data_IF_400220871847
#
_entry.id   IF_400220871847
#
_cell.length_a   1.000
_cell.length_b   1.000
_cell.length_c   1.000
_cell.angle_alpha   90.00
_cell.angle_beta   90.00
_cell.angle_gamma   90.00
#
_symmetry.space_group_name_H-M   'P 1'
#
loop_
_entity.id
_entity.type
_entity.pdbx_description
1 polymer ?
#
# COMPACT_ATOMS: atom_id res chain seq x y z
N UNK A 1 33.29 3.83 23.49
CA UNK A 1 32.73 3.85 21.92
C UNK A 1 31.69 3.05 21.28
N UNK A 2 31.89 1.70 21.46
CA UNK A 2 30.73 0.97 20.93
C UNK A 2 29.63 1.23 21.42
N UNK A 3 29.05 1.77 22.04
CA UNK A 3 27.56 1.85 22.80
C UNK A 3 26.82 3.10 22.10
N UNK A 4 27.69 3.86 21.44
CA UNK A 4 27.16 4.85 20.57
C UNK A 4 26.56 4.20 19.46
N UNK A 5 27.24 3.22 18.64
CA UNK A 5 26.90 3.07 17.26
C UNK A 5 25.66 1.75 17.24
N UNK A 6 25.58 1.16 18.57
CA UNK A 6 24.45 0.43 19.16
C UNK A 6 23.11 0.73 18.95
N UNK A 7 23.01 2.22 19.78
CA UNK A 7 22.09 3.25 20.29
C UNK A 7 21.84 4.11 18.58
N UNK A 8 22.75 4.12 17.82
CA UNK A 8 22.21 4.79 16.24
C UNK A 8 21.35 3.38 15.69
N UNK A 9 22.30 2.55 15.48
CA UNK A 9 21.65 1.55 14.27
C UNK A 9 20.02 1.10 15.05
N UNK A 10 19.81 1.24 16.72
CA UNK A 10 18.67 1.06 17.36
C UNK A 10 17.79 2.26 17.01
N UNK A 11 17.68 3.07 16.82
CA UNK A 11 17.41 4.31 16.51
C UNK A 11 16.93 4.17 14.53
N UNK A 12 18.00 3.84 14.08
CA UNK A 12 17.13 3.51 12.64
C UNK A 12 16.33 3.11 12.09
N UNK A 13 16.28 1.19 13.29
CA UNK A 13 14.88 0.39 13.16
C UNK A 13 13.92 0.95 13.63
N UNK A 14 13.61 2.24 14.35
CA UNK A 14 12.94 2.89 15.31
C UNK A 14 12.25 3.62 14.39
N UNK A 15 12.75 4.76 13.56
CA UNK A 15 12.39 5.03 12.68
C UNK A 15 12.29 4.63 10.94
N UNK A 16 12.72 3.69 10.75
CA UNK A 16 11.94 2.43 9.92
C UNK A 16 10.66 2.37 10.27
N UNK A 17 10.99 1.53 11.29
CA UNK A 17 9.44 0.87 12.21
C UNK A 17 8.29 2.22 11.79
N UNK A 18 8.54 3.19 12.42
CA UNK A 18 7.39 4.23 12.10
C UNK A 18 7.57 4.98 10.87
N UNK A 19 8.22 4.88 10.25
CA UNK A 19 8.05 5.57 8.46
C UNK A 19 6.55 4.36 7.89
N UNK A 20 7.41 3.20 7.74
CA UNK A 20 6.20 2.46 7.61
C UNK A 20 5.07 2.13 8.32
N UNK A 21 4.96 2.17 9.33
CA UNK A 21 3.66 2.57 9.76
C UNK A 21 3.29 3.98 9.33
N UNK A 22 3.86 4.84 9.70
CA UNK A 22 2.95 5.95 8.65
C UNK A 22 2.31 5.79 7.59
N UNK A 23 3.31 5.31 6.68
CA UNK A 23 3.03 4.78 5.12
C UNK A 23 1.88 4.04 5.21
N UNK A 24 1.70 3.08 6.03
CA UNK A 24 0.14 2.28 6.03
C UNK A 24 -0.92 2.63 6.71
N UNK A 25 -0.05 3.86 7.43
CA UNK A 25 -1.59 4.81 7.99
C UNK A 25 -2.10 5.89 6.78
N UNK A 26 -1.04 6.58 5.86
CA UNK A 26 -1.45 7.15 4.98
C UNK A 26 -2.28 6.69 3.76
N UNK A 27 -2.30 5.75 3.51
CA UNK A 27 -2.40 4.66 2.06
C UNK A 27 -4.38 4.78 2.26
N UNK A 28 -4.34 4.82 3.68
CA UNK A 28 -5.66 4.86 3.98
C UNK A 28 -6.21 6.53 4.35
N UNK A 29 -5.68 7.50 4.05
CA UNK A 29 -6.25 8.65 5.01
C UNK A 29 -6.76 9.24 3.61
N UNK A 30 -6.50 8.40 2.22
CA UNK A 30 -6.81 9.72 1.61
C UNK A 30 -8.05 9.45 0.46
N UNK A 31 -9.03 8.90 1.02
CA UNK A 31 -10.08 8.25 0.63
C UNK A 31 -10.42 7.77 -0.66
N UNK A 32 -9.23 7.83 -1.42
CA UNK A 32 -8.98 7.30 -2.94
C UNK A 32 -10.49 6.55 -3.06
N UNK A 33 -10.18 5.59 -2.73
CA UNK A 33 -11.34 4.29 -2.58
C UNK A 33 -12.72 4.65 -2.84
N UNK A 34 -13.21 5.59 -1.75
CA UNK A 34 -14.39 5.95 -1.61
C UNK A 34 -15.09 6.92 -2.87
N UNK A 35 -14.27 7.82 -2.86
CA UNK A 35 -14.03 8.68 -4.08
C UNK A 35 -14.27 7.74 -5.50
N UNK A 36 -13.12 7.05 -6.02
CA UNK A 36 -13.69 5.85 -6.57
C UNK A 36 -14.76 5.13 -6.85
N UNK A 37 -15.36 5.22 -5.68
CA UNK A 37 -16.71 3.84 -5.50
C UNK A 37 -17.67 4.59 -5.84
N UNK A 38 -17.81 5.68 -5.26
CA UNK A 38 -19.18 7.36 -5.35
C UNK A 38 -18.90 7.72 -7.23
N UNK A 39 -17.92 7.84 -7.85
CA UNK A 39 -17.57 8.66 -9.03
C UNK A 39 -17.77 7.24 -9.94
N UNK A 40 -17.09 5.85 -9.93
CA UNK A 40 -18.12 4.44 -10.93
C UNK A 40 -19.45 4.67 -10.47
N UNK A 41 -20.32 4.56 -9.31
CA UNK A 41 -21.50 4.97 -9.02
C UNK A 41 -22.43 5.73 -10.01
N UNK A 42 -21.55 7.18 -9.97
CA UNK A 42 -22.23 8.19 -10.73
C UNK A 42 -22.21 7.88 -12.18
N UNK A 43 -20.86 7.00 -12.91
CA UNK A 43 -21.32 7.28 -14.03
C UNK A 43 -22.28 5.64 -14.53
N UNK A 44 -22.92 5.37 -13.71
CA UNK A 44 -24.12 4.20 -13.98
C UNK A 44 -25.10 4.89 -14.19
N UNK A 45 -25.39 5.97 -13.39
CA UNK A 45 -26.57 7.19 -13.81
C UNK A 45 -26.55 7.58 -14.87
N UNK A 46 -25.85 7.37 -15.77
CA UNK A 46 -25.84 8.06 -17.32
C UNK A 46 -26.37 7.01 -18.31
N UNK A 47 -27.70 7.67 -18.64
CA UNK A 47 -28.41 7.24 -19.80
C UNK A 47 -27.70 6.70 -21.53
N UNK A 48 -27.00 7.39 -21.72
CA UNK A 48 -26.14 7.03 -23.14
C UNK A 48 -24.77 6.66 -22.44
N UNK A 49 -24.62 5.25 -23.20
CA UNK A 49 -23.75 4.86 -23.44
C UNK A 49 -22.00 5.30 -23.90
N UNK A 50 -21.91 6.10 -24.28
CA UNK A 50 -21.10 6.96 -25.46
C UNK A 50 -20.23 7.67 -24.16
N UNK A 51 -21.42 8.58 -23.57
CA UNK A 51 -21.25 9.74 -22.30
C UNK A 51 -20.88 8.78 -21.49
N UNK A 52 -21.77 7.53 -20.89
CA UNK A 52 -21.28 6.53 -19.67
C UNK A 52 -19.59 5.80 -20.11
N UNK A 53 -19.00 5.68 -20.92
CA UNK A 53 -17.91 5.17 -21.50
C UNK A 53 -16.61 6.59 -21.36
N UNK A 54 -16.98 7.47 -21.95
CA UNK A 54 -16.06 8.84 -21.31
C UNK A 54 -16.13 8.79 -19.84
N UNK A 55 -16.98 9.13 -19.32
CA UNK A 55 -17.18 9.47 -17.70
C UNK A 55 -16.25 8.26 -17.38
N UNK A 56 -16.76 6.93 -17.36
CA UNK A 56 -15.50 5.65 -16.90
C UNK A 56 -14.14 6.36 -17.45
N UNK A 57 -13.80 6.49 -18.28
CA UNK A 57 -12.44 6.67 -18.81
C UNK A 57 -11.98 7.66 -17.91
N UNK A 58 -12.29 8.80 -17.87
CA UNK A 58 -11.79 10.15 -17.19
C UNK A 58 -12.13 9.83 -16.18
N UNK A 59 -12.62 8.70 -15.40
CA UNK A 59 -12.34 8.46 -13.32
C UNK A 59 -11.35 8.16 -13.14
N UNK A 60 -10.99 6.51 -14.39
CA UNK A 60 -9.45 6.29 -14.46
C UNK A 60 -8.53 6.63 -14.96
N UNK A 61 -8.49 8.13 -15.47
CA UNK A 61 -7.60 8.83 -15.60
C UNK A 61 -7.44 9.36 -14.41
N UNK A 62 -8.40 10.48 -13.21
CA UNK A 62 -8.14 11.12 -12.26
C UNK A 62 -7.43 9.67 -11.11
N UNK A 63 -7.76 8.82 -11.09
CA UNK A 63 -7.59 7.49 -10.28
C UNK A 63 -5.95 7.71 -10.69
N UNK A 64 -5.72 6.87 -11.75
CA UNK A 64 -4.30 6.36 -12.15
C UNK A 64 -3.37 7.81 -11.72
N UNK A 65 -3.81 9.05 -11.79
CA UNK A 65 -2.94 10.66 -11.50
C UNK A 65 -2.97 10.50 -9.93
N UNK A 66 -3.80 9.80 -8.79
CA UNK A 66 -3.99 10.32 -7.61
C UNK A 66 -3.01 8.64 -7.29
N UNK A 67 -2.90 7.39 -7.90
CA UNK A 67 -2.12 6.30 -7.65
C UNK A 67 -0.37 6.52 -7.81
N UNK A 68 -0.33 8.08 -8.71
CA UNK A 68 0.80 7.83 -8.83
C UNK A 68 1.88 8.58 -8.06
N UNK A 69 1.29 9.92 -7.08
CA UNK A 69 1.46 10.43 -6.16
C UNK A 69 1.79 9.64 -5.10
N UNK A 70 0.99 8.52 -4.70
CA UNK A 70 0.99 7.49 -3.16
C UNK A 70 2.73 6.72 -3.62
N UNK A 71 3.37 7.07 -4.69
CA UNK A 71 4.64 6.49 -4.74
C UNK A 71 5.52 6.29 -3.49
N UNK A 72 6.10 6.11 -3.00
CA UNK A 72 6.67 6.35 -1.30
C UNK A 72 8.38 6.12 -2.30
N UNK A 73 9.11 6.77 -1.90
CA UNK A 73 10.16 7.54 -2.52
C UNK A 73 11.51 6.71 -1.90
N UNK A 74 11.29 5.92 -1.22
CA UNK A 74 12.13 4.92 -1.39
C UNK A 74 11.66 3.23 -1.03
N UNK A 75 12.51 2.41 -1.73
CA UNK A 75 12.34 1.23 -1.20
C UNK A 75 12.32 0.42 0.17
N UNK A 76 11.39 -0.12 0.74
CA UNK A 76 11.43 -0.67 2.05
C UNK A 76 12.54 -1.72 2.28
N UNK A 77 12.43 -2.15 1.24
CA UNK A 77 13.62 -3.49 1.02
C UNK A 77 15.05 -2.77 1.07
N UNK A 78 15.32 -1.52 0.61
CA UNK A 78 16.34 -0.69 0.24
C UNK A 78 17.04 0.04 1.70
N UNK A 79 16.19 0.15 2.31
CA UNK A 79 16.38 0.77 4.01
C UNK A 79 16.36 -0.49 4.98
N UNK A 80 15.78 -2.14 4.93
CA UNK A 80 16.61 -3.14 5.31
C UNK A 80 17.94 -3.20 5.04
N UNK A 81 18.03 -3.34 3.69
CA UNK A 81 19.64 -3.99 3.50
C UNK A 81 20.42 -2.82 4.27
N UNK A 82 20.08 -1.49 3.60
CA UNK A 82 20.80 -0.80 4.23
C UNK A 82 21.11 -0.53 6.32
N UNK A 83 20.22 -0.66 6.75
CA UNK A 83 19.91 -1.21 8.09
C UNK A 83 20.91 -2.18 8.23
N UNK A 84 20.94 -3.78 8.00
CA UNK A 84 21.66 -4.73 8.18
C UNK A 84 22.95 -4.59 7.55
N UNK A 85 23.48 -4.39 6.27
CA UNK A 85 24.74 -3.90 6.51
C UNK A 85 25.21 -3.00 7.21
N UNK A 86 24.81 -1.83 7.65
CA UNK A 86 24.99 -1.42 9.08
C UNK A 86 25.39 -1.81 10.36
N UNK A 87 24.47 -2.78 10.42
CA UNK A 87 24.83 -4.29 11.67
C UNK A 87 25.80 -4.95 11.61
N UNK A 88 26.03 -5.21 9.84
CA UNK A 88 27.37 -5.89 10.09
C UNK A 88 28.67 -5.37 9.96
N UNK A 89 28.77 -4.27 9.74
CA UNK A 89 29.94 -3.12 9.64
C UNK A 89 30.33 -2.75 11.06
N UNK A 90 29.47 -2.52 12.19
CA UNK A 90 29.13 -2.02 12.94
C UNK A 90 30.21 -2.59 14.36
N UNK A 91 31.07 -2.00 14.76
CA UNK A 91 31.83 -2.62 15.81
C UNK A 91 30.96 -2.47 17.41
N UNK A 92 30.36 -3.42 17.18
CA UNK A 92 29.17 -3.96 18.58
C UNK A 92 29.70 -5.20 18.56
N UNK A 93 28.76 -5.79 19.75
CA UNK A 93 29.21 -7.00 20.15
C UNK A 93 28.50 -8.37 19.53
N UNK A 94 28.84 -9.49 19.46
CA UNK A 94 27.61 -10.61 19.10
C UNK A 94 26.63 -10.61 19.29
N UNK A 95 26.81 -9.98 20.57
CA UNK A 95 25.24 -10.50 22.01
C UNK A 95 24.20 -8.98 21.37
N UNK A 96 25.18 -7.85 20.54
CA UNK A 96 24.15 -6.95 20.21
C UNK A 96 23.86 -6.78 19.03
N UNK A 97 24.98 -7.35 18.11
CA UNK A 97 24.19 -7.77 16.63
C UNK A 97 23.18 -8.68 16.51
N UNK A 98 23.42 -9.43 17.34
CA UNK A 98 22.09 -10.81 17.34
C UNK A 98 20.65 -9.96 17.91
N UNK A 99 20.54 -9.10 18.74
CA UNK A 99 19.99 -8.64 19.21
C UNK A 99 18.92 -7.54 17.95
N UNK A 100 19.73 -6.96 17.27
CA UNK A 100 19.61 -5.47 16.71
C UNK A 100 18.84 -6.24 14.97
N UNK A 101 19.59 -7.76 14.95
CA UNK A 101 19.23 -8.54 14.00
C UNK A 101 17.44 -9.41 14.10
N UNK A 102 17.20 -9.80 15.69
CA UNK A 102 15.82 -9.79 15.94
C UNK A 102 15.41 -8.95 16.05
N UNK A 103 15.23 -7.75 16.32
CA UNK A 103 14.46 -6.61 16.10
C UNK A 103 14.03 -6.39 14.65
N UNK A 104 14.73 -6.69 13.59
CA UNK A 104 15.07 -6.48 12.25
C UNK A 104 14.01 -7.17 11.79
N UNK A 105 14.06 -8.60 12.00
CA UNK A 105 13.84 -10.23 11.57
C UNK A 105 12.32 -9.74 12.34
N UNK A 106 11.52 -9.48 13.29
CA UNK A 106 10.20 -9.48 13.84
C UNK A 106 9.85 -7.95 12.66
N UNK A 107 10.25 -6.98 12.67
CA UNK A 107 9.06 -6.02 11.78
C UNK A 107 9.64 -6.58 9.94
N UNK A 108 10.37 -7.12 9.59
CA UNK A 108 10.42 -7.68 8.52
C UNK A 108 9.60 -8.95 8.56
N UNK A 109 9.02 -9.56 9.31
CA UNK A 109 8.43 -10.56 9.50
C UNK A 109 6.76 -9.94 9.24
N UNK A 110 6.55 -8.60 10.33
CA UNK A 110 5.59 -8.18 10.52
C UNK A 110 4.78 -7.19 9.17
N UNK A 111 6.20 -7.07 7.78
CA UNK A 111 5.51 -6.67 6.38
C UNK A 111 5.71 -7.24 5.81
N UNK A 112 5.86 -8.57 5.94
CA UNK A 112 6.18 -9.67 5.18
C UNK A 112 5.07 -10.99 5.65
N UNK A 113 4.00 -10.30 6.30
CA UNK A 113 3.07 -10.99 7.19
C UNK A 113 1.67 -10.69 6.26
N UNK A 114 1.82 -11.36 5.16
CA UNK A 114 0.94 -11.63 4.45
C UNK A 114 -0.83 -11.86 5.00
N UNK A 115 -1.05 -11.58 5.85
CA UNK A 115 -2.44 -12.35 6.43
C UNK A 115 -3.29 -12.00 5.78
N UNK A 116 -3.90 -12.36 4.92
CA UNK A 116 -4.96 -12.19 3.64
C UNK A 116 -5.95 -11.32 4.42
N UNK A 117 -6.14 -11.75 5.56
CA UNK A 117 -7.49 -11.18 6.43
C UNK A 117 -7.06 -9.49 7.06
N UNK A 118 -5.93 -9.53 7.28
CA UNK A 118 -5.00 -8.60 7.58
C UNK A 118 -5.38 -7.32 6.24
N UNK A 119 -5.01 -7.58 5.33
CA UNK A 119 -4.17 -7.03 4.05
C UNK A 119 -6.31 -6.58 3.58
N UNK A 120 -6.84 -7.51 3.42
CA UNK A 120 -8.13 -7.39 3.18
C UNK A 120 -9.08 -6.22 4.38
N UNK A 121 -8.72 -6.63 5.37
CA UNK A 121 -9.93 -5.76 6.38
C UNK A 121 -9.13 -4.96 6.44
N UNK A 122 -7.77 -3.95 6.51
CA UNK A 122 -7.39 -2.95 6.51
C UNK A 122 -7.44 -2.40 4.96
N UNK A 123 -7.46 -3.13 3.82
CA UNK A 123 -7.74 -2.65 2.59
C UNK A 123 -8.91 -2.37 1.35
N UNK A 124 -10.27 -2.90 2.70
CA UNK A 124 -11.30 -3.67 1.95
C UNK A 124 -12.39 -2.41 1.30
N UNK A 125 -11.88 -1.38 1.61
CA UNK A 125 -12.21 -0.14 0.60
C UNK A 125 -12.01 -0.17 -0.81
N UNK A 126 -10.31 -0.32 -0.85
CA UNK A 126 -9.58 -0.05 -2.37
C UNK A 126 -9.86 -1.86 -2.76
N UNK A 127 -10.47 -2.71 -2.34
CA UNK A 127 -11.10 -3.69 -2.85
C UNK A 127 -12.12 -4.07 -3.68
N UNK A 128 -13.05 -2.84 -2.48
CA UNK A 128 -14.07 -2.72 -2.86
C UNK A 128 -14.22 -1.81 -4.02
N UNK A 129 -13.58 -1.36 -4.32
CA UNK A 129 -13.65 -0.14 -4.68
C UNK A 129 -13.50 -0.30 -6.75
N UNK A 130 -12.31 -1.07 -6.57
CA UNK A 130 -11.66 -1.95 -7.65
C UNK A 130 -12.67 -2.89 -8.40
N UNK A 131 -13.14 -3.65 -7.17
CA UNK A 131 -13.78 -4.36 -7.42
C UNK A 131 -14.77 -4.27 -8.53
N UNK A 132 -15.64 -3.19 -8.03
CA UNK A 132 -16.78 -2.36 -8.71
C UNK A 132 -16.40 -1.66 -9.99
N UNK A 133 -15.40 -1.18 -10.08
CA UNK A 133 -14.45 -0.55 -11.04
C UNK A 133 -14.81 -1.66 -11.85
N UNK A 134 -13.87 -2.86 -11.73
CA UNK A 134 -13.92 -4.37 -12.56
C UNK A 134 -15.35 -4.53 -12.87
N UNK A 135 -16.28 -4.73 -12.13
CA UNK A 135 -17.79 -5.08 -12.59
C UNK A 135 -18.49 -3.90 -13.31
N UNK A 136 -17.87 -2.75 -12.91
CA UNK A 136 -18.52 -1.66 -14.38
C UNK A 136 -17.72 -1.54 -15.47
N UNK A 137 -16.61 -2.44 -15.57
CA UNK A 137 -16.05 -2.72 -16.86
C UNK A 137 -16.38 -3.73 -17.98
N UNK A 138 -16.79 -4.79 -16.87
CA UNK A 138 -17.16 -6.26 -17.47
C UNK A 138 -18.57 -6.03 -17.91
N UNK A 139 -19.70 -4.96 -16.78
CA UNK A 139 -20.90 -4.30 -17.65
C UNK A 139 -20.68 -3.91 -18.97
N UNK A 140 -20.07 -2.89 -19.32
CA UNK A 140 -19.65 -2.16 -20.38
C UNK A 140 -18.91 -2.95 -21.87
N UNK A 141 -18.48 -3.71 -21.32
CA UNK A 141 -17.66 -4.68 -22.36
C UNK A 141 -18.95 -5.28 -22.70
N UNK A 142 -19.57 -6.21 -21.63
CA UNK A 142 -21.01 -7.35 -22.24
C UNK A 142 -21.73 -6.68 -21.42
N UNK A 143 -22.81 -6.06 -21.47
CA UNK A 143 -24.18 -5.36 -20.72
C UNK A 143 -25.08 -7.18 -20.65
N UNK A 144 -24.75 -7.90 -21.66
CA UNK A 144 -25.90 -9.24 -21.34
C UNK A 144 -25.36 -10.04 -19.98
N UNK A 145 -23.98 -9.88 -19.63
CA UNK A 145 -23.31 -11.00 -18.51
C UNK A 145 -24.45 -10.64 -17.24
N UNK A 146 -25.06 -9.15 -17.24
CA UNK A 146 -25.63 -9.00 -15.73
C UNK A 146 -27.18 -8.96 -15.97
N UNK A 147 -27.81 -9.11 -17.28
CA UNK A 147 -28.96 -10.08 -17.27
C UNK A 147 -29.27 -11.02 -17.42
N UNK A 148 -30.10 -11.51 -16.41
CA UNK A 148 -30.69 -12.82 -16.40
C UNK A 148 -31.64 -13.02 -16.97
N UNK A 149 -31.39 -13.27 -18.49
CA UNK A 149 -32.31 -14.41 -19.41
C UNK A 149 -32.08 -15.45 -19.29
#
# INVERSE_FOLDING_TARGET
>A
MTTHHYKDIKKAIQVYAHDMNHWWKNLQSDSVAEWVLLTSFACWGIPNRVFQLAAFLLTLIFFAGKLLKLHHRHSFIDSEKYISKRIVEAPISDAEKSALHLRLSKIRKFRRNKNVVFILKRNWRFLAGYGYLMLSFVYLLNPGFFTLD
#
